data_IF_679337623593
#
_entry.id   IF_679337623593
#
_cell.length_a   1.000
_cell.length_b   1.000
_cell.length_c   1.000
_cell.angle_alpha   90.00
_cell.angle_beta   90.00
_cell.angle_gamma   90.00
#
_symmetry.space_group_name_H-M   'P 1'
#
loop_
_entity.id
_entity.type
_entity.pdbx_description
1 polymer ?
#
# COMPACT_ATOMS: atom_id res chain seq x y z
N UNK A 1 24.47 9.79 7.81
CA UNK A 1 23.73 10.86 6.63
C UNK A 1 22.05 11.01 6.76
N UNK A 2 21.64 12.42 7.00
CA UNK A 2 20.33 12.49 7.12
C UNK A 2 19.34 12.36 6.39
N UNK A 3 18.64 11.14 6.78
CA UNK A 3 17.56 10.73 5.77
C UNK A 3 15.78 11.61 6.55
N UNK A 4 14.91 11.78 5.61
CA UNK A 4 13.85 12.14 5.50
C UNK A 4 12.98 12.12 4.37
N UNK A 5 11.49 11.68 4.79
CA UNK A 5 10.34 11.55 3.83
C UNK A 5 9.37 12.08 4.45
N UNK A 6 8.39 12.44 3.25
CA UNK A 6 7.04 13.38 3.69
C UNK A 6 5.85 12.26 2.98
N UNK A 7 5.05 12.27 3.14
CA UNK A 7 3.30 11.60 2.42
C UNK A 7 2.58 12.70 2.54
N UNK A 8 1.77 13.70 1.23
CA UNK A 8 0.55 14.83 2.04
C UNK A 8 0.26 14.43 0.96
N UNK A 9 -1.57 14.56 1.61
CA UNK A 9 -2.73 13.93 0.48
C UNK A 9 -4.17 15.37 1.31
N UNK A 10 -4.24 15.67 0.30
CA UNK A 10 -5.29 17.50 0.80
C UNK A 10 -4.93 18.01 1.22
N UNK A 11 -3.35 18.46 1.62
CA UNK A 11 -2.48 19.29 2.01
C UNK A 11 -2.20 18.78 3.89
N UNK A 12 -2.62 17.85 3.88
CA UNK A 12 -2.39 16.83 5.39
C UNK A 12 -1.33 16.27 5.33
N UNK A 13 -0.17 16.23 6.02
CA UNK A 13 0.93 15.35 6.27
C UNK A 13 0.88 14.37 7.29
N UNK A 14 0.63 12.94 6.30
CA UNK A 14 0.08 12.22 7.33
C UNK A 14 1.14 10.73 8.02
N UNK A 15 2.10 11.08 6.96
CA UNK A 15 3.61 10.20 7.79
C UNK A 15 4.14 11.26 7.09
N UNK A 16 4.83 10.69 8.61
CA UNK A 16 6.95 11.26 8.62
C UNK A 16 7.75 10.60 8.44
N UNK A 17 8.41 10.45 8.39
CA UNK A 17 10.02 9.75 8.73
C UNK A 17 11.85 10.65 8.79
N UNK A 18 11.97 10.54 10.01
CA UNK A 18 13.03 11.40 9.84
C UNK A 18 14.28 10.05 10.95
N UNK A 19 15.60 10.39 10.32
CA UNK A 19 16.39 9.22 11.10
C UNK A 19 17.91 10.04 10.16
N UNK A 20 18.57 8.97 10.89
CA UNK A 20 20.11 9.09 10.40
C UNK A 20 20.34 7.65 10.05
N UNK A 21 20.85 7.08 8.39
CA UNK A 21 22.05 6.49 8.23
C UNK A 21 23.16 5.78 9.23
N UNK A 22 23.07 5.03 9.74
CA UNK A 22 24.50 4.37 10.46
C UNK A 22 25.42 3.63 9.52
N UNK A 23 25.25 3.56 8.53
CA UNK A 23 26.29 2.80 7.41
C UNK A 23 25.88 1.44 7.00
N UNK A 24 26.57 0.96 6.71
CA UNK A 24 26.03 -0.26 5.51
C UNK A 24 25.28 -1.56 6.93
N UNK A 25 24.44 -1.94 6.41
CA UNK A 25 24.03 -3.42 7.33
C UNK A 25 24.16 -4.67 6.31
N UNK A 26 24.39 -5.70 6.83
CA UNK A 26 24.68 -6.85 6.26
C UNK A 26 23.18 -7.65 5.13
N UNK A 27 23.60 -7.32 3.60
CA UNK A 27 22.44 -8.01 2.60
C UNK A 27 21.34 -9.22 3.20
N UNK A 28 20.10 -9.05 3.05
CA UNK A 28 19.30 -9.60 3.23
C UNK A 28 20.01 -11.47 2.26
N UNK A 29 18.91 -12.21 2.98
CA UNK A 29 19.52 -13.59 1.69
C UNK A 29 18.14 -12.98 1.23
N UNK A 30 18.42 -13.72 -0.47
CA UNK A 30 17.43 -13.89 -1.25
C UNK A 30 15.63 -14.48 -0.56
N UNK A 31 14.47 -13.72 -1.07
CA UNK A 31 13.72 -13.69 -0.70
C UNK A 31 12.59 -13.40 -1.80
N UNK A 32 11.49 -14.48 -2.33
CA UNK A 32 10.39 -14.28 -2.42
C UNK A 32 9.01 -13.21 -1.67
N UNK A 33 8.71 -11.54 -2.70
CA UNK A 33 7.87 -11.33 -2.00
C UNK A 33 6.53 -11.35 -2.61
N UNK A 34 5.45 -11.97 -1.87
CA UNK A 34 4.31 -12.10 -2.52
C UNK A 34 3.43 -11.12 -2.21
N UNK A 35 2.55 -10.25 -3.33
CA UNK A 35 1.72 -9.29 -2.92
C UNK A 35 0.23 -9.83 -3.93
N UNK A 36 -0.75 -9.65 -3.33
CA UNK A 36 -2.26 -9.69 -3.78
C UNK A 36 -2.94 -8.65 -4.06
N UNK A 37 -3.00 -8.18 -5.11
CA UNK A 37 -3.47 -7.43 -5.88
C UNK A 37 -5.68 -8.19 -6.30
N UNK A 38 -6.10 -6.88 -6.07
CA UNK A 38 -7.61 -7.56 -6.85
C UNK A 38 -7.89 -6.40 -8.20
N UNK A 39 -7.83 -6.74 -9.34
CA UNK A 39 -8.61 -6.70 -10.23
C UNK A 39 -9.22 -6.64 -10.80
N UNK A 40 -9.95 -5.44 -10.65
CA UNK A 40 -11.32 -5.49 -10.99
C UNK A 40 -12.10 -4.21 -11.92
N UNK A 41 -13.25 -3.83 -12.72
CA UNK A 41 -13.45 -3.16 -13.74
C UNK A 41 -14.75 -2.97 -13.78
N UNK A 42 -15.24 -1.71 -12.67
CA UNK A 42 -17.11 -1.53 -12.53
C UNK A 42 -17.71 -1.85 -14.26
N UNK A 43 -18.79 -1.66 -14.01
CA UNK A 43 -19.15 -1.61 -15.71
C UNK A 43 -19.71 -0.23 -15.92
N UNK A 44 -19.16 -0.01 -17.49
CA UNK A 44 -19.53 1.39 -17.66
C UNK A 44 -21.01 1.91 -17.54
N UNK A 45 -21.29 3.27 -17.18
CA UNK A 45 -22.90 3.29 -17.37
C UNK A 45 -22.94 4.65 -17.11
N UNK A 46 -23.84 5.57 -17.99
CA UNK A 46 -24.16 6.71 -18.23
C UNK A 46 -25.56 7.05 -17.58
N UNK A 47 -25.27 8.04 -16.12
CA UNK A 47 -26.35 8.47 -15.42
C UNK A 47 -26.80 8.24 -14.37
N UNK A 48 -25.95 6.65 -13.69
CA UNK A 48 -26.38 6.18 -12.50
C UNK A 48 -25.33 5.08 -12.18
N UNK A 49 -25.95 5.16 -10.85
CA UNK A 49 -24.13 3.65 -10.03
C UNK A 49 -23.86 2.46 -10.93
N UNK A 50 -22.76 2.04 -11.01
CA UNK A 50 -22.51 0.65 -11.77
C UNK A 50 -23.11 0.04 -11.27
N UNK A 51 -23.93 -0.93 -11.56
CA UNK A 51 -24.70 -1.87 -10.89
C UNK A 51 -23.92 -3.29 -11.16
N UNK A 52 -22.48 -3.11 -11.72
CA UNK A 52 -21.94 -4.62 -12.04
C UNK A 52 -20.78 -4.17 -12.66
N UNK A 53 -20.05 -5.05 -13.50
CA UNK A 53 -18.92 -5.23 -13.86
C UNK A 53 -18.76 -5.44 -15.32
N UNK A 54 -17.64 -4.82 -15.97
CA UNK A 54 -17.25 -5.12 -16.78
C UNK A 54 -15.76 -6.29 -16.86
N UNK A 55 -15.26 -6.36 -15.93
CA UNK A 55 -14.55 -7.37 -15.36
C UNK A 55 -14.77 -7.45 -14.15
N UNK A 56 -15.27 -8.57 -13.98
CA UNK A 56 -15.29 -8.82 -12.05
C UNK A 56 -14.48 -9.33 -11.73
N UNK A 57 -14.22 -8.71 -10.38
CA UNK A 57 -12.80 -8.70 -9.00
C UNK A 57 -12.44 -10.27 -9.61
N UNK A 58 -11.31 -9.87 -9.82
CA UNK A 58 -9.78 -11.22 -9.58
C UNK A 58 -8.89 -10.85 -8.62
N UNK A 59 -8.89 -12.16 -7.54
CA UNK A 59 -6.97 -11.64 -6.93
C UNK A 59 -5.82 -12.11 -8.14
N UNK A 60 -5.06 -11.09 -8.24
CA UNK A 60 -4.13 -11.25 -8.71
C UNK A 60 -2.95 -11.11 -7.76
N UNK A 61 -2.15 -12.87 -8.29
CA UNK A 61 -0.44 -13.05 -7.26
C UNK A 61 0.63 -12.57 -8.25
N UNK A 62 1.13 -11.69 -7.49
CA UNK A 62 2.72 -10.72 -7.66
C UNK A 62 3.42 -11.68 -6.89
N UNK A 63 4.51 -12.43 -7.55
CA UNK A 63 5.38 -13.03 -6.99
C UNK A 63 6.72 -12.55 -7.76
N UNK A 64 7.73 -11.73 -6.92
CA UNK A 64 8.95 -10.93 -7.02
C UNK A 64 9.94 -11.47 -6.17
N UNK A 65 10.89 -12.32 -6.72
CA UNK A 65 12.26 -12.41 -6.21
C UNK A 65 12.67 -11.42 -6.03
N UNK A 66 13.53 -10.97 -4.79
CA UNK A 66 14.80 -10.35 -4.52
C UNK A 66 15.94 -10.72 -4.29
N UNK A 67 17.01 -9.98 -4.66
CA UNK A 67 17.95 -10.09 -4.05
C UNK A 67 18.63 -8.31 -3.30
N UNK A 68 19.93 -8.50 -2.15
CA UNK A 68 19.91 -7.11 -1.64
C UNK A 68 21.21 -6.54 -2.11
N UNK A 69 21.04 -5.49 -2.83
CA UNK A 69 22.36 -5.07 -3.78
C UNK A 69 23.09 -4.20 -2.68
N UNK A 70 22.30 -3.65 -1.94
CA UNK A 70 22.60 -2.72 -0.53
C UNK A 70 21.64 -2.51 0.71
N UNK A 71 22.48 -2.42 1.77
CA UNK A 71 21.19 -2.28 3.10
C UNK A 71 22.27 -0.73 3.51
N UNK A 72 21.17 -0.26 4.23
CA UNK A 72 21.87 0.54 5.47
C UNK A 72 20.96 0.61 6.39
N UNK A 73 21.33 0.50 7.96
CA UNK A 73 20.70 0.61 8.89
C UNK A 73 20.83 2.14 9.22
N UNK A 74 19.30 2.79 9.50
CA UNK A 74 18.71 3.92 9.81
C UNK A 74 18.19 4.29 11.31
N UNK A 75 18.58 4.71 12.24
CA UNK A 75 17.84 5.33 13.32
C UNK A 75 17.27 6.18 12.92
N UNK A 76 15.94 6.30 13.12
CA UNK A 76 15.06 7.18 12.70
C UNK A 76 13.73 6.90 13.53
N UNK A 77 12.88 7.76 13.16
CA UNK A 77 10.86 7.96 13.61
C UNK A 77 10.23 7.74 12.61
N UNK A 78 9.61 6.78 13.03
CA UNK A 78 8.20 7.01 11.93
C UNK A 78 7.41 7.90 13.01
N UNK A 79 6.61 9.05 12.27
CA UNK A 79 5.29 9.76 12.73
C UNK A 79 4.17 9.35 11.81
N UNK A 80 3.16 8.44 12.38
CA UNK A 80 1.88 8.97 11.61
C UNK A 80 1.20 10.48 12.40
N UNK A 81 0.70 10.67 11.50
CA UNK A 81 -0.23 12.45 11.95
C UNK A 81 -1.55 11.89 11.35
N UNK A 82 -2.69 12.62 12.75
CA UNK A 82 -4.02 13.12 12.24
C UNK A 82 -4.31 13.35 10.85
N UNK A 83 -4.77 12.73 10.28
CA UNK A 83 -5.74 13.13 8.77
C UNK A 83 -6.92 12.80 8.70
N UNK A 84 -7.80 13.72 7.98
CA UNK A 84 -9.53 13.47 8.34
C UNK A 84 -9.13 12.65 6.51
N UNK A 85 -8.64 12.09 5.93
CA UNK A 85 -8.43 11.90 4.56
C UNK A 85 -7.57 10.58 4.86
N UNK A 86 -6.79 11.07 5.36
CA UNK A 86 -6.40 9.47 5.55
C UNK A 86 -5.77 8.79 7.59
N UNK A 87 -6.60 8.63 8.01
CA UNK A 87 -6.64 8.39 9.34
C UNK A 87 -5.86 7.12 10.45
N UNK A 88 -5.03 7.07 9.64
CA UNK A 88 -3.45 6.09 9.90
C UNK A 88 -3.64 5.82 11.14
N UNK A 89 -3.43 6.77 11.93
CA UNK A 89 -3.79 7.15 13.81
C UNK A 89 -4.73 6.28 14.48
N UNK A 90 -5.62 6.60 13.68
CA UNK A 90 -7.21 5.73 14.41
C UNK A 90 -7.30 4.06 13.55
N UNK A 91 -7.52 4.34 12.34
CA UNK A 91 -7.85 2.98 11.86
C UNK A 91 -6.66 2.09 11.87
N UNK A 92 -5.51 2.22 11.28
CA UNK A 92 -4.67 1.73 11.14
C UNK A 92 -3.41 2.19 12.61
N UNK A 93 -3.23 1.95 13.82
CA UNK A 93 -2.41 3.10 14.59
C UNK A 93 -0.63 1.48 14.72
N UNK A 94 0.38 2.64 14.34
CA UNK A 94 1.50 2.29 14.45
C UNK A 94 1.59 1.40 16.08
N UNK A 95 1.99 -0.18 16.12
CA UNK A 95 1.92 -0.27 17.63
C UNK A 95 3.25 -0.49 18.17
N UNK A 96 4.47 -0.53 17.23
CA UNK A 96 5.97 -0.29 17.75
C UNK A 96 6.06 -0.35 16.13
N UNK A 97 7.88 0.37 16.66
CA UNK A 97 8.57 0.59 14.56
C UNK A 97 10.02 -0.27 15.41
N UNK A 98 9.68 -1.32 14.81
CA UNK A 98 10.93 -2.68 14.82
C UNK A 98 12.39 -1.91 14.28
N UNK A 99 12.62 -1.90 13.15
CA UNK A 99 13.91 -1.69 12.55
C UNK A 99 13.36 -0.35 11.28
N UNK A 100 14.41 0.76 10.55
CA UNK A 100 14.28 0.68 9.35
C UNK A 100 15.43 1.36 9.36
N UNK A 101 15.66 1.31 7.55
CA UNK A 101 16.59 0.46 6.90
C UNK A 101 16.45 1.82 5.23
N UNK A 102 17.73 1.87 4.75
CA UNK A 102 17.72 2.43 3.36
C UNK A 102 17.76 1.27 2.64
N UNK A 103 17.18 0.52 1.87
CA UNK A 103 17.63 -0.52 1.11
C UNK A 103 17.14 -0.76 -0.64
N UNK A 104 18.24 -1.46 -1.22
CA UNK A 104 18.06 -1.52 -2.72
C UNK A 104 18.30 -2.79 -2.77
N UNK A 105 17.13 -3.04 -4.18
CA UNK A 105 16.53 -4.38 -4.58
C UNK A 105 17.75 -4.96 -5.99
N UNK A 106 17.96 -6.01 -5.74
CA UNK A 106 18.47 -6.70 -6.94
C UNK A 106 17.24 -7.73 -7.59
N UNK A 107 16.87 -7.42 -8.55
CA UNK A 107 15.49 -7.85 -9.29
C UNK A 107 15.77 -9.11 -9.76
N UNK A 108 15.35 -10.55 -9.31
CA UNK A 108 15.91 -11.54 -9.73
C UNK A 108 14.92 -11.91 -10.68
N UNK A 109 13.77 -12.09 -10.53
CA UNK A 109 12.61 -12.99 -10.94
C UNK A 109 10.89 -11.89 -10.74
N UNK A 110 10.08 -12.09 -11.59
CA UNK A 110 8.70 -11.69 -11.36
C UNK A 110 8.01 -12.87 -12.46
N UNK A 111 6.56 -12.77 -11.53
CA UNK A 111 5.88 -13.83 -11.81
C UNK A 111 4.35 -13.10 -11.37
N UNK A 112 3.72 -12.75 -12.68
CA UNK A 112 1.87 -12.05 -12.36
C UNK A 112 1.08 -13.38 -12.81
N UNK A 113 0.29 -14.05 -12.22
CA UNK A 113 -0.81 -14.64 -12.36
C UNK A 113 -2.60 -14.11 -11.69
N UNK A 114 -3.39 -14.36 -12.38
CA UNK A 114 -5.02 -14.58 -12.00
C UNK A 114 -4.79 -15.67 -11.01
N UNK A 115 -4.84 -15.41 -9.75
CA UNK A 115 -4.87 -16.55 -8.62
C UNK A 115 -5.55 -17.15 -8.14
N UNK A 116 -7.36 -16.47 -8.50
CA UNK A 116 -8.81 -16.97 -8.49
C UNK A 116 -9.68 -15.71 -8.34
N UNK A 117 -10.88 -15.71 -8.93
CA UNK A 117 -12.27 -14.83 -8.75
C UNK A 117 -12.97 -14.80 -7.05
N UNK A 118 -12.88 -13.47 -6.94
CA UNK A 118 -14.10 -13.01 -5.91
C UNK A 118 -14.91 -13.34 -6.72
N UNK A 119 -16.06 -13.33 -5.42
CA UNK A 119 -17.66 -13.56 -5.39
C UNK A 119 -17.87 -11.74 -5.89
N UNK A 120 -18.75 -11.03 -7.09
CA UNK A 120 -18.99 -10.13 -7.93
C UNK A 120 -19.96 -9.24 -7.03
N UNK A 121 -20.91 -10.48 -6.55
CA UNK A 121 -21.88 -9.62 -5.88
C UNK A 121 -21.14 -9.07 -3.89
N UNK A 122 -21.21 -9.97 -3.50
CA UNK A 122 -20.43 -10.05 -1.99
C UNK A 122 -19.23 -8.65 -2.30
N UNK A 123 -18.34 -8.66 -2.90
CA UNK A 123 -17.54 -7.25 -3.37
C UNK A 123 -18.34 -6.11 -3.67
N UNK A 124 -19.03 -6.16 -4.35
CA UNK A 124 -19.44 -4.82 -4.71
C UNK A 124 -19.90 -4.19 -4.09
N UNK A 125 -20.17 -4.31 -2.53
CA UNK A 125 -19.98 -3.06 -1.51
C UNK A 125 -19.23 -2.52 -1.18
N UNK A 126 -18.54 -2.85 -1.75
CA UNK A 126 -16.84 -2.73 -1.35
C UNK A 126 -15.52 -2.05 -2.61
N UNK A 127 -16.39 -2.25 -3.59
CA UNK A 127 -15.63 -1.59 -4.90
C UNK A 127 -15.10 -0.44 -4.70
N UNK A 128 -15.79 0.15 -4.19
CA UNK A 128 -15.19 1.91 -4.55
C UNK A 128 -14.24 2.40 -2.90
N UNK A 129 -14.06 1.51 -1.97
CA UNK A 129 -13.39 1.09 -0.64
C UNK A 129 -12.01 0.62 -1.18
N UNK A 130 -11.95 -0.49 -1.49
CA UNK A 130 -10.72 -1.69 -1.49
C UNK A 130 -9.98 -0.59 -2.98
N UNK A 131 -10.45 -0.59 -4.05
CA UNK A 131 -9.70 -0.33 -4.79
C UNK A 131 -9.63 1.05 -5.51
N UNK A 132 -9.91 1.90 -4.90
CA UNK A 132 -9.18 3.76 -5.31
C UNK A 132 -8.59 4.25 -4.22
N UNK A 133 -7.84 3.30 -2.64
CA UNK A 133 -7.57 3.73 -1.84
C UNK A 133 -8.36 4.94 -1.02
N UNK A 134 -9.88 4.76 -1.05
CA UNK A 134 -10.60 5.18 -0.69
C UNK A 134 -11.06 4.64 0.95
N UNK A 135 -10.67 5.92 2.27
CA UNK A 135 -10.86 5.88 3.49
C UNK A 135 -12.71 5.75 3.37
N UNK A 136 -12.75 5.42 5.13
CA UNK A 136 -14.35 4.88 4.97
C UNK A 136 -15.11 6.61 5.07
N UNK A 137 -14.86 7.32 4.16
CA UNK A 137 -16.03 8.48 4.11
C UNK A 137 -16.48 8.19 2.35
N UNK A 138 -17.29 9.29 2.38
CA UNK A 138 -17.86 9.58 1.21
C UNK A 138 -17.06 9.56 0.04
N UNK A 139 -16.97 8.79 -1.01
CA UNK A 139 -16.73 8.76 -2.52
C UNK A 139 -15.19 9.25 -2.30
N UNK A 140 -14.62 8.84 -1.28
CA UNK A 140 -12.71 8.52 -0.84
C UNK A 140 -12.26 9.99 0.09
N UNK A 141 -13.67 11.11 0.69
CA UNK A 141 -13.34 11.97 1.57
C UNK A 141 -13.68 11.40 3.05
N UNK A 142 -13.11 11.91 4.03
CA UNK A 142 -13.81 12.32 5.36
C UNK A 142 -14.99 11.79 5.85
N UNK A 143 -15.83 11.04 6.73
CA UNK A 143 -17.04 11.20 7.02
C UNK A 143 -17.30 12.60 7.97
N UNK A 144 -18.11 12.79 7.15
CA UNK A 144 -19.20 14.30 7.76
C UNK A 144 -19.47 13.91 9.35
#
# INVERSE_FOLDING_TARGET
PQVSARCVHQGYTFVEFKGVSTGPADPLPEFDHNEFWIKVSQAACVGGPATGYDFPPHVVHVRSRYGTAWREEVQGELVLRDSPWDPLTTLLPMREQVSAHLWWPIFLDREVKLAGKLDPDAFLPFVDTISGSRWPGSNGGPKR
#
